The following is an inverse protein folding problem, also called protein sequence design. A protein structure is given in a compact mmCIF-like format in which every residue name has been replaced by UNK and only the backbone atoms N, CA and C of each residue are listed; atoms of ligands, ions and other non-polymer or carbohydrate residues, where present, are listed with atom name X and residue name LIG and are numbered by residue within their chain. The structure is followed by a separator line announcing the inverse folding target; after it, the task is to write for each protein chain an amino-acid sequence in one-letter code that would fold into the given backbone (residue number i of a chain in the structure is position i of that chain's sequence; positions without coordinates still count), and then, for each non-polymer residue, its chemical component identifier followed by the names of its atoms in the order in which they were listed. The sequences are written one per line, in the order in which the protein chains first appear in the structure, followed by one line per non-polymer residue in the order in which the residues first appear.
data_IF_792972658548
#
_entry.id   IF_792972658548
#
_cell.length_a   1.000
_cell.length_b   1.000
_cell.length_c   1.000
_cell.angle_alpha   90.00
_cell.angle_beta   90.00
_cell.angle_gamma   90.00
#
_symmetry.space_group_name_H-M   'P 1'
#
loop_
_entity.id
_entity.type
_entity.pdbx_description
1 polymer ?
#
# COMPACT_ATOMS: atom_id res chain seq x y z
N UNK A 1 4.89 20.04 -8.40
CA UNK A 1 5.58 19.84 -6.98
C UNK A 1 5.80 18.23 -7.36
N UNK A 2 7.17 17.67 -7.36
CA UNK A 2 6.74 16.29 -7.19
C UNK A 2 6.47 15.86 -5.77
N UNK A 3 6.15 14.75 -5.61
CA UNK A 3 5.64 14.20 -4.75
C UNK A 3 7.11 13.32 -3.57
N UNK A 4 7.28 13.12 -2.79
CA UNK A 4 8.11 12.60 -1.46
C UNK A 4 7.41 11.22 -1.88
N UNK A 5 8.97 10.13 -1.48
CA UNK A 5 8.57 8.58 -1.86
C UNK A 5 7.21 7.98 -0.54
N UNK A 6 7.32 8.69 0.46
CA UNK A 6 5.83 9.19 1.54
C UNK A 6 4.74 9.04 1.00
N UNK A 7 4.69 10.00 0.56
CA UNK A 7 3.45 10.35 -0.44
C UNK A 7 2.98 9.94 -1.06
N UNK A 8 3.97 9.14 -1.95
CA UNK A 8 3.41 8.11 -3.06
C UNK A 8 3.57 6.89 -2.14
N UNK A 9 3.67 6.50 -1.37
CA UNK A 9 3.59 5.42 -0.55
C UNK A 9 1.52 5.16 0.14
N UNK A 10 1.67 6.80 0.51
CA UNK A 10 0.37 7.07 1.50
C UNK A 10 -0.62 7.16 0.22
N UNK A 11 -0.45 7.93 -1.09
CA UNK A 11 -1.45 7.90 -2.00
C UNK A 11 -1.77 6.68 -2.48
N UNK A 12 -0.94 5.64 -3.02
CA UNK A 12 -1.00 4.24 -2.75
C UNK A 12 -2.03 3.45 -2.21
N UNK A 13 -1.41 3.15 -0.69
CA UNK A 13 -2.26 2.86 0.20
C UNK A 13 -3.59 3.29 0.37
N UNK A 14 -3.96 4.96 0.32
CA UNK A 14 -5.66 5.21 0.11
C UNK A 14 -6.14 4.72 -0.71
N UNK A 15 -5.63 4.40 -1.99
CA UNK A 15 -5.86 4.14 -3.17
C UNK A 15 -6.78 2.39 -2.92
N UNK A 16 -5.46 2.05 -2.20
CA UNK A 16 -6.34 0.59 -2.01
C UNK A 16 -7.60 0.61 -1.33
N UNK A 17 -7.34 1.61 -0.19
CA UNK A 17 -8.88 1.02 0.62
C UNK A 17 -9.81 1.81 -0.22
N UNK A 18 -9.74 2.96 -0.92
CA UNK A 18 -10.90 3.01 -1.36
C UNK A 18 -11.76 2.11 -2.58
N UNK A 19 -11.21 1.27 -2.77
CA UNK A 19 -11.32 -0.33 -3.58
C UNK A 19 -11.23 -1.38 -2.90
N UNK A 20 -11.73 -0.85 -1.52
CA UNK A 20 -11.80 -1.84 -0.74
C UNK A 20 -11.18 -2.96 0.00
N UNK A 21 -9.93 -2.59 -0.37
CA UNK A 21 -8.79 -3.58 -0.33
C UNK A 21 -8.66 -3.72 1.22
N UNK A 22 -7.85 -5.10 1.54
CA UNK A 22 -7.65 -5.53 3.62
C UNK A 22 -6.27 -5.37 3.47
N UNK A 23 -5.99 -5.49 5.18
CA UNK A 23 -4.83 -5.27 5.58
C UNK A 23 -3.95 -4.59 5.17
N UNK A 24 -4.14 -3.31 4.82
CA UNK A 24 -3.25 -2.41 3.76
C UNK A 24 -2.28 -1.41 5.29
N UNK A 25 -0.88 -1.99 5.10
CA UNK A 25 0.16 -1.44 5.40
C UNK A 25 1.10 -0.88 4.59
N UNK A 26 1.72 0.16 4.98
CA UNK A 26 2.72 0.66 5.10
C UNK A 26 4.08 0.37 5.54
N UNK A 27 4.92 -0.38 5.49
CA UNK A 27 5.99 -0.45 5.88
C UNK A 27 7.61 0.46 5.38
N UNK A 28 8.43 0.72 6.44
CA UNK A 28 9.19 2.28 6.67
C UNK A 28 10.22 0.86 6.72
N UNK A 29 11.64 1.15 5.03
CA UNK A 29 12.70 0.34 4.60
C UNK A 29 13.61 0.80 4.81
N UNK A 30 13.72 2.30 5.19
CA UNK A 30 15.51 3.17 5.03
C UNK A 30 15.80 2.90 5.90
N UNK A 31 15.84 1.95 6.81
CA UNK A 31 16.85 1.30 8.02
C UNK A 31 17.02 0.01 8.20
N UNK A 32 15.90 -0.43 7.57
CA UNK A 32 15.90 -2.60 7.35
C UNK A 32 16.67 -2.63 5.95
N UNK A 33 16.60 -2.27 4.63
CA UNK A 33 16.61 -2.60 3.50
C UNK A 33 17.02 -1.90 2.51
N UNK A 34 17.96 -1.75 1.32
CA UNK A 34 18.34 -0.60 0.31
C UNK A 34 17.45 -0.72 -0.65
N UNK A 35 16.92 -1.69 -0.83
CA UNK A 35 16.19 -1.89 -1.73
C UNK A 35 14.95 -0.71 -2.43
N UNK A 36 14.46 -0.66 -1.49
CA UNK A 36 13.25 0.91 -1.19
C UNK A 36 13.34 1.41 -0.18
N UNK A 37 12.21 2.60 0.02
CA UNK A 37 12.44 3.54 1.15
C UNK A 37 10.74 2.62 1.65
N UNK A 38 9.94 2.32 0.95
CA UNK A 38 8.67 2.46 1.24
C UNK A 38 8.13 1.17 0.55
N UNK A 39 7.61 0.07 1.68
CA UNK A 39 6.84 -1.00 0.77
C UNK A 39 5.10 -0.31 1.13
N UNK A 40 4.18 -1.06 0.34
CA UNK A 40 2.81 -0.78 0.59
C UNK A 40 2.35 -1.92 -0.02
N UNK A 41 1.51 -3.02 1.20
CA UNK A 41 1.14 -4.27 0.71
C UNK A 41 -0.40 -4.08 0.99
N UNK A 42 -1.49 -4.87 0.32
CA UNK A 42 -2.60 -5.14 0.43
C UNK A 42 -3.38 -6.22 0.01
N UNK A 43 -4.26 -7.06 0.65
CA UNK A 43 -4.58 -8.00 0.28
C UNK A 43 -6.74 -7.70 -0.87
N UNK A 44 -6.57 -8.46 -1.38
CA UNK A 44 -7.80 -8.14 -2.73
C UNK A 44 -8.69 -9.74 -2.44
N UNK A 45 -9.86 -9.32 -2.40
CA UNK A 45 -10.67 -11.15 -2.29
C UNK A 45 -11.26 -11.88 -3.85
N UNK A 46 -10.47 -11.49 -4.48
CA UNK A 46 -11.44 -11.46 -6.05
C UNK A 46 -9.69 -10.84 -7.24
N UNK A 47 -9.75 -11.49 -8.16
CA UNK A 47 -9.21 -11.27 -9.31
C UNK A 47 -10.11 -9.52 -10.16
N UNK A 48 -11.24 -9.53 -10.10
CA UNK A 48 -11.98 -8.04 -10.28
C UNK A 48 -11.61 -6.91 -9.64
N UNK A 49 -11.42 -7.51 -8.51
CA UNK A 49 -10.74 -6.34 -7.24
C UNK A 49 -9.47 -6.12 -7.47
N UNK A 50 -8.71 -6.86 -7.67
CA UNK A 50 -7.32 -6.94 -7.83
C UNK A 50 -6.95 -5.76 -9.18
N UNK A 51 -7.64 -6.14 -10.35
CA UNK A 51 -7.70 -5.35 -11.13
C UNK A 51 -7.84 -3.60 -11.32
N UNK A 52 -9.35 -3.57 -10.13
CA UNK A 52 -9.92 -2.44 -9.82
C UNK A 52 -8.38 -1.49 -8.68
N UNK A 53 -7.92 -2.24 -7.90
CA UNK A 53 -6.94 -1.57 -7.27
C UNK A 53 -5.62 -1.42 -7.54
N UNK A 54 -5.12 -2.62 -8.75
CA UNK A 54 -3.96 -1.67 -9.37
C UNK A 54 -4.43 -0.65 -10.09
N UNK A 55 -5.46 -0.47 -11.20
CA UNK A 55 -5.76 1.10 -12.03
C UNK A 55 -6.27 1.70 -11.11
N UNK A 56 -6.69 1.83 -10.10
CA UNK A 56 -6.53 3.02 -9.35
C UNK A 56 -5.71 3.56 -8.25
N UNK A 57 -4.36 2.47 -8.00
CA UNK A 57 -3.23 3.42 -7.42
C UNK A 57 -2.72 4.04 -8.71
N UNK A 58 -2.76 3.12 -9.75
CA UNK A 58 -1.91 4.03 -11.42
C UNK A 58 -2.69 5.26 -11.78
N UNK A 59 -3.94 5.43 -11.54
CA UNK A 59 -4.40 6.10 -12.11
C UNK A 59 -4.32 7.60 -10.63
N UNK A 60 -4.25 7.24 -10.01
CA UNK A 60 -4.36 8.20 -8.49
C UNK A 60 -2.87 8.64 -8.59
N UNK A 61 -2.10 7.71 -8.64
CA UNK A 61 -0.56 8.55 -8.65
C UNK A 61 -0.07 9.25 -10.04
N UNK A 62 -0.66 9.26 -11.37
CA UNK A 62 -0.63 9.27 -12.75
C UNK A 62 -1.07 11.08 -12.48
N UNK A 63 -2.09 10.76 -11.57
CA UNK A 63 -3.11 12.19 -11.87
C UNK A 63 -1.57 13.44 -10.74
N UNK A 64 -1.02 12.87 -10.43
CA UNK A 64 0.14 13.80 -9.31
C UNK A 64 1.40 13.33 -10.23
N UNK A 65 1.16 13.38 -11.32
CA UNK A 65 2.30 13.31 -12.14
C UNK A 65 3.83 12.48 -12.39
N UNK A 66 3.18 10.97 -10.99
CA UNK A 66 3.94 9.97 -10.67
C UNK A 66 3.37 8.84 -11.50
N UNK A 67 4.42 8.56 -12.55
CA UNK A 67 3.99 6.80 -12.78
C UNK A 67 4.69 6.14 -12.50
N UNK A 68 4.68 4.38 -12.90
CA UNK A 68 5.39 3.53 -12.42
C UNK A 68 6.28 3.39 -13.41
N UNK A 69 7.65 2.97 -12.81
CA UNK A 69 8.66 2.74 -13.77
C UNK A 69 8.45 1.13 -14.16
N UNK A 70 7.71 0.38 -13.40
CA UNK A 70 7.69 -1.11 -13.53
C UNK A 70 6.42 -1.96 -12.79
N UNK A 71 5.59 -2.71 -13.75
CA UNK A 71 4.39 -3.48 -13.10
C UNK A 71 4.81 -5.26 -13.47
N UNK A 72 4.98 -6.05 -12.59
CA UNK A 72 5.00 -7.13 -12.89
C UNK A 72 3.39 -7.76 -12.17
N UNK A 73 3.48 -9.50 -12.80
CA UNK A 73 2.46 -9.58 -12.82
C UNK A 73 1.31 -9.35 -13.72
N UNK A 74 -0.13 -9.85 -13.95
CA UNK A 74 -1.30 -9.84 -14.44
C UNK A 74 -2.56 -9.82 -13.83
N UNK A 75 -3.30 -9.17 -14.27
CA UNK A 75 -4.90 -9.06 -13.72
C UNK A 75 -5.29 -10.74 -13.25
N UNK A 76 -4.89 -11.83 -13.74
CA UNK A 76 -5.46 -12.99 -13.42
C UNK A 76 -4.10 -13.72 -12.33
N UNK A 77 -3.26 -13.00 -12.19
CA UNK A 77 -2.42 -13.33 -11.65
C UNK A 77 -2.85 -13.42 -9.74
N UNK A 78 -1.99 -14.08 -8.89
CA UNK A 78 -2.07 -14.06 -7.42
C UNK A 78 -1.47 -13.14 -6.70
N UNK A 79 -0.91 -12.32 -7.42
CA UNK A 79 0.57 -11.50 -6.77
C UNK A 79 0.49 -9.89 -7.85
N UNK A 80 0.00 -8.84 -8.02
CA UNK A 80 1.08 -7.79 -8.78
C UNK A 80 1.62 -6.97 -7.39
N UNK A 81 3.10 -6.44 -8.36
CA UNK A 81 3.56 -5.67 -7.68
C UNK A 81 3.72 -4.39 -8.82
N UNK A 82 4.12 -3.48 -8.43
CA UNK A 82 3.82 -2.17 -8.89
C UNK A 82 5.43 -1.56 -8.07
N UNK A 83 6.12 -0.66 -9.05
CA UNK A 83 7.69 -0.45 -8.60
C UNK A 83 7.59 1.00 -9.00
N UNK A 84 7.88 1.76 -7.87
CA UNK A 84 7.84 3.40 -8.26
C UNK A 84 9.50 3.99 -7.99
N UNK A 85 10.49 2.76 -7.82
CA UNK A 85 12.03 3.04 -7.67
C UNK A 85 12.15 2.94 -5.95
N UNK A 86 11.49 3.87 -5.42
CA UNK A 86 11.59 4.84 -3.64
C UNK A 86 10.31 3.66 -3.24
N UNK A 87 9.37 3.65 -3.80
CA UNK A 87 8.29 2.42 -3.30
C UNK A 87 7.63 1.51 -3.63
N UNK A 88 7.44 0.49 -3.19
CA UNK A 88 7.02 -0.72 -4.16
C UNK A 88 5.68 -1.21 -3.51
N UNK A 89 4.63 -0.92 -3.95
CA UNK A 89 3.41 -1.48 -3.63
C UNK A 89 3.45 -3.26 -4.37
N UNK A 90 2.45 -3.81 -3.13
CA UNK A 90 2.68 -5.23 -3.13
C UNK A 90 1.13 -5.79 -3.23
N UNK A 91 -0.05 -6.01 -4.29
CA UNK A 91 -1.27 -6.44 -4.34
C UNK A 91 -1.45 -7.67 -4.42
N UNK A 92 -1.71 -8.44 -3.56
CA UNK A 92 -1.80 -9.49 -3.23
C UNK A 92 -3.17 -10.43 -2.82
N UNK A 93 -3.74 -11.41 -3.74
CA UNK A 93 -4.97 -11.85 -3.54
C UNK A 93 -4.92 -12.74 -1.89
N UNK A 94 -5.83 -12.69 -1.32
CA UNK A 94 -5.84 -12.84 0.16
C UNK A 94 -5.42 -14.24 0.32
N UNK A 95 -5.60 -15.17 -0.45
CA UNK A 95 -5.36 -16.77 -0.79
C UNK A 95 -4.24 -17.00 -0.25
N UNK A 96 -3.40 -16.16 -1.04
CA UNK A 96 -1.46 -16.17 -1.24
C UNK A 96 -0.87 -15.84 -0.46
N UNK A 97 -1.39 -14.78 0.41
CA UNK A 97 -0.31 -13.21 1.00
C UNK A 97 0.52 -14.18 2.06
N UNK A 98 0.05 -14.91 2.59
CA UNK A 98 0.87 -15.76 3.89
C UNK A 98 1.83 -16.86 3.27
N UNK A 99 1.62 -17.26 1.84
CA UNK A 99 2.59 -18.25 1.60
C UNK A 99 3.64 -17.10 1.20
N UNK A 100 3.58 -16.14 0.57
CA UNK A 100 5.10 -15.33 0.07
C UNK A 100 5.59 -14.39 1.60
N UNK A 101 4.73 -14.69 2.90
CA UNK A 101 5.54 -14.48 3.97
C UNK A 101 6.46 -13.14 3.77
N UNK A 102 6.04 -11.85 3.20
CA UNK A 102 6.88 -10.58 3.28
C UNK A 102 6.74 -10.06 4.55
N UNK A 103 5.71 -9.87 5.32
CA UNK A 103 5.91 -9.73 6.55
C UNK A 103 6.72 -10.46 7.66
N UNK A 104 6.99 -11.55 7.12
CA UNK A 104 8.01 -11.93 8.20
C UNK A 104 9.69 -11.58 7.57
N UNK A 105 9.65 -11.22 6.13
CA UNK A 105 10.83 -10.89 5.91
C UNK A 105 11.00 -9.43 6.75
N UNK A 106 9.93 -8.46 6.41
CA UNK A 106 10.33 -7.04 7.21
C UNK A 106 9.71 -6.92 8.08
N UNK A 107 9.26 -7.33 9.14
CA UNK A 107 8.32 -7.65 9.86
C UNK A 107 8.95 -6.76 11.39
N UNK A 108 10.22 -6.22 10.99
CA UNK A 108 10.74 -5.15 11.98
C UNK A 108 10.93 -4.03 11.62
N UNK A 109 10.28 -3.72 10.80
CA UNK A 109 9.78 -2.23 9.66
C UNK A 109 8.85 -1.99 10.50
N UNK A 110 9.61 -0.51 11.02
CA UNK A 110 8.16 0.66 11.40
C UNK A 110 7.18 0.28 10.25
N UNK A 111 5.64 0.26 11.09
CA UNK A 111 4.18 0.22 9.94
C UNK A 111 3.61 0.90 9.88
N UNK A 112 2.71 1.14 9.21
CA UNK A 112 1.23 2.14 9.44
C UNK A 112 0.57 1.22 8.91
N UNK A 113 -0.59 1.17 9.72
CA UNK A 113 -1.63 0.28 8.85
C UNK A 113 -3.00 1.31 8.97
N UNK A 114 -3.42 1.30 7.78
CA UNK A 114 -4.54 1.57 7.23
C UNK A 114 -6.00 0.53 7.01
N UNK A 115 -6.65 1.44 7.81
CA UNK A 115 -8.06 0.76 8.05
C UNK A 115 -9.38 2.05 7.38
N UNK A 116 -10.41 1.15 6.98
CA UNK A 116 -11.85 1.89 6.90
C UNK A 116 -12.47 1.40 8.11
N UNK A 117 -13.08 2.82 8.56
CA UNK A 117 -13.81 2.53 10.14
C UNK A 117 -15.57 1.57 9.61
N UNK A 118 -16.41 0.88 9.78
CA UNK A 118 -17.15 0.18 9.03
C UNK A 118 -18.41 0.82 9.21
N UNK A 119 -18.63 1.57 10.12
CA UNK A 119 -19.62 2.52 10.71
C UNK A 119 -19.61 4.24 10.13
N UNK A 120 -18.22 4.65 10.50
CA UNK A 120 -18.21 5.98 9.73
C UNK A 120 -18.15 6.41 8.58
N UNK A 121 -16.91 5.35 8.00
CA UNK A 121 -16.87 5.36 6.53
C UNK A 121 -15.06 5.79 6.42
N UNK A 122 -15.09 6.75 7.68
CA UNK A 122 -13.37 7.24 7.86
C UNK A 122 -12.44 6.56 7.54
N UNK A 123 -11.15 6.38 7.17
CA UNK A 123 -9.71 6.41 7.65
C UNK A 123 -9.35 6.43 8.57
N UNK A 124 -8.78 4.97 9.24
CA UNK A 124 -8.09 5.14 10.37
C UNK A 124 -6.30 4.98 10.01
N UNK A 125 -5.94 5.32 11.06
CA UNK A 125 -4.52 5.07 10.64
C UNK A 125 -3.50 4.98 12.16
N UNK A 126 -3.08 3.43 12.07
CA UNK A 126 -2.51 3.18 13.09
C UNK A 126 -1.14 2.64 13.22
N UNK A 127 -0.06 3.12 13.93
CA UNK A 127 1.08 2.90 14.27
C UNK A 127 1.51 1.97 14.99
N UNK A 128 2.63 0.83 14.57
CA UNK A 128 2.79 0.26 15.74
C UNK A 128 3.66 0.52 16.92
N UNK A 129 4.41 2.10 17.02
CA UNK A 129 5.33 2.47 17.81
C UNK A 129 4.34 3.47 18.47
N UNK A 130 3.30 3.06 19.24
CA UNK A 130 2.19 3.72 20.41
C UNK A 130 1.18 5.14 19.31
N UNK A 131 -0.05 4.78 20.08
CA UNK A 131 -0.50 6.13 19.86
C UNK A 131 0.18 7.25 19.61
N UNK A 132 -0.03 8.03 18.34
CA UNK A 132 -0.05 9.35 18.20
C UNK A 132 -1.47 10.29 17.53
N UNK A 133 -2.55 10.67 18.69
CA UNK A 133 -3.11 11.40 17.29
C UNK A 133 -2.96 12.57 16.86
N UNK A 134 -3.32 13.07 16.01
CA UNK A 134 -3.12 14.42 15.25
C UNK A 134 -4.21 14.62 14.43
N UNK A 135 -5.16 14.76 14.17
CA UNK A 135 -6.49 16.19 14.64
C UNK A 135 -6.60 16.58 12.62
N UNK A 136 -7.91 16.31 12.82
CA UNK A 136 -8.39 17.24 11.97
C UNK A 136 -8.49 18.50 12.31
N UNK A 137 -7.97 19.61 11.39
CA UNK A 137 -7.97 20.97 11.90
C UNK A 137 -7.00 21.85 11.20
N UNK A 138 -7.56 22.44 10.04
CA UNK A 138 -6.97 23.30 9.62
C UNK A 138 -7.36 24.34 8.65
#
# INVERSE_FOLDING_TARGET
MTLTPFEVAEHAALSMLDKKATDVRLLDLQRVSPIADYFVIGSVGSEPQLKAVVEGITETLEKTGVRPWHVEGTQTSRWVLIDYVDVVVHVFRSEVRHFYGLERLWGDAPSIRFELDPVTGEILRMTEAGVQEQQAGG
#
